data_IF_302525653143
#
_entry.id   IF_302525653143
#
_cell.length_a   1.000
_cell.length_b   1.000
_cell.length_c   1.000
_cell.angle_alpha   90.00
_cell.angle_beta   90.00
_cell.angle_gamma   90.00
#
_symmetry.space_group_name_H-M   'P 1'
#
loop_
_entity.id
_entity.type
_entity.pdbx_description
1 polymer ?
#
# COMPACT_ATOMS: atom_id res chain seq x y z
N UNK A 1 -5.63 -21.08 -26.15
CA UNK A 1 -6.40 -22.33 -24.90
C UNK A 1 -7.83 -21.72 -25.26
N UNK A 2 -8.54 -22.94 -25.36
CA UNK A 2 -10.32 -22.84 -26.19
C UNK A 2 -11.09 -22.57 -24.25
N UNK A 3 -11.21 -20.91 -24.20
CA UNK A 3 -12.12 -20.30 -23.30
C UNK A 3 -13.44 -20.51 -23.28
N UNK A 4 -13.98 -21.12 -24.84
CA UNK A 4 -15.59 -21.58 -24.38
C UNK A 4 -16.16 -22.34 -23.67
N UNK A 5 -15.24 -22.71 -22.53
CA UNK A 5 -15.63 -23.52 -21.64
C UNK A 5 -16.34 -22.64 -20.44
N UNK A 6 -15.97 -21.34 -20.03
CA UNK A 6 -15.98 -20.30 -19.44
C UNK A 6 -17.71 -20.23 -19.49
N UNK A 7 -18.29 -20.05 -19.87
CA UNK A 7 -19.78 -20.26 -20.64
C UNK A 7 -20.54 -21.00 -19.78
N UNK A 8 -20.10 -22.05 -19.44
CA UNK A 8 -20.41 -23.44 -18.65
C UNK A 8 -20.48 -23.42 -17.29
N UNK A 9 -19.30 -22.74 -16.66
CA UNK A 9 -19.16 -22.67 -15.21
C UNK A 9 -19.77 -21.74 -14.14
N UNK A 10 -20.24 -22.58 -13.33
CA UNK A 10 -20.89 -21.80 -12.08
C UNK A 10 -19.44 -20.46 -11.56
N UNK A 11 -20.25 -19.95 -11.12
CA UNK A 11 -19.20 -18.41 -10.77
C UNK A 11 -18.00 -18.92 -10.05
N UNK A 12 -17.66 -19.94 -8.82
CA UNK A 12 -16.77 -20.01 -8.08
C UNK A 12 -15.46 -20.55 -9.25
N UNK A 13 -16.04 -21.94 -9.77
CA UNK A 13 -15.16 -22.82 -10.75
C UNK A 13 -14.93 -21.12 -12.11
N UNK A 14 -15.45 -20.73 -12.24
CA UNK A 14 -14.76 -19.49 -13.27
C UNK A 14 -13.86 -18.92 -12.65
N UNK A 15 -14.29 -18.15 -11.81
CA UNK A 15 -13.07 -17.36 -10.74
C UNK A 15 -11.57 -18.05 -10.74
N UNK A 16 -12.12 -19.17 -10.14
CA UNK A 16 -10.71 -20.09 -10.37
C UNK A 16 -10.00 -20.37 -11.97
N UNK A 17 -10.63 -20.59 -12.73
CA UNK A 17 -10.34 -21.35 -14.19
C UNK A 17 -9.82 -19.68 -15.00
N UNK A 18 -10.42 -18.75 -14.42
CA UNK A 18 -9.58 -16.72 -15.16
C UNK A 18 -8.50 -17.06 -14.14
N UNK A 19 -8.37 -17.06 -13.01
CA UNK A 19 -7.26 -17.29 -12.29
C UNK A 19 -5.94 -17.97 -13.26
N UNK A 20 -6.67 -19.50 -13.55
CA UNK A 20 -5.75 -20.23 -14.07
C UNK A 20 -5.23 -19.67 -15.10
N UNK A 21 -5.89 -19.28 -15.82
CA UNK A 21 -5.93 -19.03 -17.56
C UNK A 21 -4.91 -17.70 -17.90
N UNK A 22 -4.97 -16.80 -16.65
CA UNK A 22 -4.47 -15.31 -16.87
C UNK A 22 -3.50 -14.88 -15.92
N UNK A 23 -3.46 -15.34 -15.01
CA UNK A 23 -2.47 -14.85 -13.81
C UNK A 23 -1.56 -15.97 -12.77
N UNK A 24 -1.66 -17.28 -13.93
CA UNK A 24 -0.79 -18.03 -12.81
C UNK A 24 0.80 -17.75 -12.47
N UNK A 25 1.23 -16.94 -12.43
CA UNK A 25 2.45 -16.01 -12.19
C UNK A 25 1.70 -15.67 -10.74
N UNK A 26 0.84 -15.63 -10.06
CA UNK A 26 0.48 -14.72 -9.30
C UNK A 26 -0.59 -15.55 -8.33
N UNK A 27 -0.51 -15.45 -7.18
CA UNK A 27 -1.26 -15.83 -5.87
C UNK A 27 -2.79 -15.65 -6.35
N UNK A 28 -3.58 -16.55 -6.26
CA UNK A 28 -5.56 -16.30 -6.38
C UNK A 28 -6.07 -16.22 -4.95
N UNK A 29 -7.05 -15.55 -4.22
CA UNK A 29 -7.49 -15.68 -3.71
C UNK A 29 -8.64 -14.80 -3.49
N UNK A 30 -9.79 -15.52 -2.58
CA UNK A 30 -11.29 -14.64 -2.57
C UNK A 30 -11.89 -14.72 -1.20
N UNK A 31 -12.42 -13.87 -0.66
CA UNK A 31 -13.39 -13.98 0.59
C UNK A 31 -14.32 -12.77 0.41
N UNK A 32 -14.17 -11.60 0.89
CA UNK A 32 -15.28 -10.55 0.65
C UNK A 32 -15.43 -9.89 -0.23
N UNK A 33 -13.97 -9.81 -1.79
CA UNK A 33 -14.02 -9.43 -2.51
C UNK A 33 -13.80 -11.02 -2.93
N UNK A 34 -14.33 -11.00 -4.44
CA UNK A 34 -14.60 -12.28 -5.12
C UNK A 34 -13.25 -12.86 -5.83
N UNK A 35 -12.31 -11.86 -6.29
CA UNK A 35 -11.04 -12.34 -7.06
C UNK A 35 -10.14 -10.96 -6.58
N UNK A 36 -9.05 -11.76 -5.56
CA UNK A 36 -7.86 -11.07 -5.67
C UNK A 36 -7.11 -11.77 -5.74
N UNK A 37 -5.80 -10.87 -7.01
CA UNK A 37 -4.84 -11.34 -7.22
C UNK A 37 -3.89 -10.41 -6.27
N UNK A 38 -2.46 -11.21 -5.61
CA UNK A 38 -1.88 -10.70 -5.38
C UNK A 38 0.17 -11.12 -5.99
N UNK A 39 0.71 -9.86 -5.27
CA UNK A 39 2.46 -11.04 -5.48
C UNK A 39 2.95 -11.51 -4.70
N UNK A 40 3.40 -12.56 -4.47
CA UNK A 40 4.09 -13.19 -2.93
C UNK A 40 6.04 -12.64 -3.87
N UNK A 41 6.17 -11.64 -2.80
CA UNK A 41 7.82 -11.75 -3.40
C UNK A 41 8.47 -12.53 -2.29
N UNK A 42 9.11 -13.25 -2.80
CA UNK A 42 10.17 -14.13 -2.25
C UNK A 42 11.51 -14.43 -2.57
N UNK A 43 11.89 -14.50 -1.00
CA UNK A 43 13.59 -14.58 -0.93
C UNK A 43 14.30 -16.04 -0.41
N UNK A 44 14.76 -16.75 -1.45
CA UNK A 44 15.32 -17.95 -1.13
C UNK A 44 14.13 -19.03 -0.72
N UNK A 45 13.05 -18.63 -1.32
CA UNK A 45 11.54 -19.54 -0.91
C UNK A 45 10.62 -18.72 0.26
N UNK A 46 11.74 -17.92 0.95
CA UNK A 46 10.52 -17.39 2.13
C UNK A 46 10.08 -16.82 1.55
N UNK A 47 8.50 -16.35 2.05
CA UNK A 47 7.76 -15.13 1.99
C UNK A 47 8.53 -13.82 2.42
N UNK A 48 8.40 -12.76 1.87
CA UNK A 48 8.69 -11.83 1.71
C UNK A 48 7.80 -10.96 2.02
N UNK A 49 6.61 -10.36 0.85
CA UNK A 49 5.23 -9.66 1.85
C UNK A 49 4.87 -9.79 0.15
N UNK A 50 3.60 -9.82 0.75
CA UNK A 50 2.43 -9.98 -0.39
C UNK A 50 1.76 -8.90 -1.04
N UNK A 51 2.10 -8.54 -1.99
CA UNK A 51 1.39 -7.53 -2.90
C UNK A 51 0.17 -7.56 -3.53
N UNK A 52 -0.79 -6.66 -2.80
CA UNK A 52 -1.86 -6.52 -4.01
C UNK A 52 -2.12 -6.13 -5.63
N UNK A 53 -2.04 -7.23 -6.43
CA UNK A 53 -2.62 -6.33 -8.33
C UNK A 53 -3.64 -6.22 -8.50
N UNK A 54 -5.03 -6.64 -8.32
CA UNK A 54 -6.05 -6.95 -8.76
C UNK A 54 -7.40 -7.19 -7.58
N UNK A 55 -8.07 -6.04 -7.72
CA UNK A 55 -9.29 -6.51 -6.62
C UNK A 55 -10.48 -6.74 -7.87
N UNK A 56 -11.13 -7.90 -7.73
CA UNK A 56 -12.58 -7.93 -8.80
C UNK A 56 -13.58 -8.65 -8.06
N UNK A 57 -14.81 -7.95 -8.80
CA UNK A 57 -15.62 -9.09 -8.87
C UNK A 57 -16.23 -10.12 -10.42
N UNK A 58 -16.47 -11.23 -9.74
CA UNK A 58 -16.81 -12.00 -10.54
C UNK A 58 -18.13 -12.51 -10.98
N UNK A 59 -18.61 -12.57 -12.04
CA UNK A 59 -19.85 -12.91 -12.29
C UNK A 59 -20.45 -14.63 -12.80
N UNK A 60 -20.79 -15.56 -12.99
CA UNK A 60 -21.08 -16.20 -13.74
C UNK A 60 -22.16 -16.08 -15.38
N UNK A 61 -21.82 -16.53 -15.67
CA UNK A 61 -22.55 -16.50 -17.65
C UNK A 61 -21.91 -15.15 -18.17
N UNK A 62 -23.39 -14.27 -18.76
CA UNK A 62 -22.95 -12.73 -19.16
C UNK A 62 -23.90 -11.93 -17.91
N UNK A 63 -22.56 -10.84 -18.03
CA UNK A 63 -23.26 -9.93 -16.53
C UNK A 63 -23.00 -8.49 -17.09
N UNK A 64 -23.95 -7.45 -16.38
CA UNK A 64 -23.53 -6.06 -16.62
C UNK A 64 -22.18 -5.80 -16.05
N UNK A 65 -20.94 -5.48 -16.61
CA UNK A 65 -19.71 -5.42 -15.74
C UNK A 65 -19.70 -4.08 -14.90
N UNK A 66 -20.06 -2.86 -15.34
CA UNK A 66 -19.97 -2.21 -14.99
C UNK A 66 -20.72 -1.95 -13.45
N UNK A 67 -22.45 -2.90 -13.73
CA UNK A 67 -23.02 -2.94 -12.44
C UNK A 67 -22.32 -4.02 -11.51
N UNK A 68 -21.33 -4.56 -11.87
CA UNK A 68 -20.17 -6.05 -10.97
C UNK A 68 -18.98 -5.26 -10.27
N UNK A 69 -18.46 -3.67 -11.19
CA UNK A 69 -17.53 -3.09 -10.38
C UNK A 69 -18.00 -2.03 -9.65
N UNK A 70 -19.47 -1.47 -9.44
CA UNK A 70 -20.54 -0.93 -8.53
C UNK A 70 -20.55 -1.47 -7.15
N UNK A 71 -20.76 -3.10 -7.32
CA UNK A 71 -20.69 -3.78 -6.24
C UNK A 71 -19.69 -3.72 -5.53
N UNK A 72 -18.23 -3.85 -6.40
CA UNK A 72 -17.60 -4.16 -6.03
C UNK A 72 -16.77 -3.01 -4.98
N UNK A 73 -16.59 -2.09 -5.71
CA UNK A 73 -16.84 -0.48 -4.84
C UNK A 73 -17.66 0.06 -3.58
N UNK A 74 -18.71 -0.89 -3.60
CA UNK A 74 -19.15 -0.85 -2.45
C UNK A 74 -19.05 -1.83 -1.36
N UNK A 75 -18.37 -2.85 -1.79
CA UNK A 75 -17.96 -3.75 -0.53
C UNK A 75 -16.43 -3.41 -0.37
N UNK A 76 -15.80 -2.74 -1.19
CA UNK A 76 -14.52 -2.41 -0.64
C UNK A 76 -14.50 -1.02 0.66
N UNK A 77 -15.29 -0.04 -0.29
CA UNK A 77 -15.79 1.31 0.94
C UNK A 77 -16.72 0.60 2.57
N UNK A 78 -17.52 -0.84 2.47
CA UNK A 78 -18.30 -1.55 3.13
C UNK A 78 -17.96 -1.76 4.55
N UNK A 79 -16.12 -2.97 3.94
CA UNK A 79 -15.39 -3.18 4.48
C UNK A 79 -14.09 -2.27 4.97
N UNK A 80 -13.84 -1.34 4.59
CA UNK A 80 -12.93 -0.53 4.45
C UNK A 80 -11.75 -1.05 4.11
N UNK A 81 -11.52 -2.28 3.18
CA UNK A 81 -10.28 -2.60 2.51
C UNK A 81 -9.74 -1.60 1.94
N UNK A 82 -9.30 -0.56 2.44
CA UNK A 82 -8.76 0.68 1.80
C UNK A 82 -7.31 1.52 2.39
N UNK A 83 -7.50 0.98 3.70
CA UNK A 83 -6.54 1.82 4.58
C UNK A 83 -4.82 2.14 4.03
N UNK A 84 -4.42 1.23 3.61
CA UNK A 84 -2.64 0.78 3.81
C UNK A 84 -2.06 0.90 2.59
N UNK A 85 -2.67 -0.12 1.32
CA UNK A 85 -2.12 -0.95 0.17
C UNK A 85 -2.88 -1.03 -0.95
N UNK A 86 -4.08 0.10 -1.49
CA UNK A 86 -4.82 -0.25 -2.71
C UNK A 86 -4.36 -1.11 -3.56
N UNK A 87 -4.56 -2.03 -4.57
CA UNK A 87 -4.09 -2.98 -6.24
C UNK A 87 -4.11 -1.63 -6.63
N UNK A 88 -3.02 -1.51 -7.74
CA UNK A 88 -2.99 -0.70 -9.28
C UNK A 88 -4.29 -0.91 -9.64
N UNK A 89 -5.38 -2.12 -9.65
CA UNK A 89 -6.55 -1.81 -10.89
C UNK A 89 -7.51 -2.43 -9.96
N UNK A 90 -8.49 -2.11 -10.23
CA UNK A 90 -10.29 -2.92 -9.92
C UNK A 90 -10.64 -3.56 -11.13
N UNK A 91 -11.19 -4.97 -11.03
CA UNK A 91 -11.98 -5.35 -12.19
C UNK A 91 -13.44 -5.52 -12.29
N UNK A 92 -14.01 -6.06 -13.42
CA UNK A 92 -15.13 -7.22 -13.34
C UNK A 92 -15.04 -7.88 -14.40
N UNK A 93 -15.28 -9.21 -14.12
CA UNK A 93 -15.51 -10.22 -15.09
C UNK A 93 -16.59 -11.06 -15.34
N UNK A 94 -17.13 -11.77 -16.12
CA UNK A 94 -17.73 -12.66 -16.44
C UNK A 94 -17.38 -13.56 -17.52
N UNK A 95 -18.32 -14.71 -17.62
CA UNK A 95 -17.95 -15.72 -18.65
C UNK A 95 -17.30 -15.50 -20.19
N UNK A 96 -17.89 -13.94 -20.68
CA UNK A 96 -16.99 -13.82 -22.20
C UNK A 96 -16.17 -12.73 -22.14
N UNK A 97 -16.12 -12.16 -20.51
CA UNK A 97 -15.05 -10.78 -20.88
C UNK A 97 -14.53 -10.22 -19.44
N UNK A 98 -13.50 -9.40 -19.13
CA UNK A 98 -12.83 -8.95 -18.23
C UNK A 98 -12.72 -7.51 -18.70
N UNK A 99 -13.42 -6.80 -17.34
CA UNK A 99 -13.04 -5.06 -17.50
C UNK A 99 -11.77 -5.05 -16.44
N UNK A 100 -11.14 -3.72 -16.24
CA UNK A 100 -10.16 -3.08 -15.94
C UNK A 100 -10.05 -1.52 -15.76
N UNK A 101 -10.48 -0.93 -14.65
CA UNK A 101 -9.50 0.08 -14.37
C UNK A 101 -8.63 0.45 -13.31
N UNK A 102 -7.86 1.22 -13.87
CA UNK A 102 -6.61 2.25 -12.46
C UNK A 102 -7.59 2.22 -11.17
N UNK A 103 -6.89 1.98 -10.05
CA UNK A 103 -7.75 2.48 -8.64
C UNK A 103 -7.89 3.92 -8.55
N UNK A 104 -6.78 4.41 -9.26
CA UNK A 104 -5.98 5.91 -8.72
C UNK A 104 -7.59 6.80 -9.31
N UNK A 105 -8.03 6.44 -10.40
CA UNK A 105 -9.05 6.94 -11.19
C UNK A 105 -10.50 7.02 -10.60
N UNK A 106 -10.39 6.31 -9.15
CA UNK A 106 -11.72 6.11 -8.92
C UNK A 106 -11.49 5.85 -7.41
N UNK A 107 -11.15 6.07 -6.66
CA UNK A 107 -10.58 6.21 -5.38
C UNK A 107 -10.83 7.65 -4.80
N UNK A 108 -11.50 8.76 -5.00
CA UNK A 108 -12.26 9.91 -5.12
C UNK A 108 -13.60 9.69 -4.52
N UNK A 109 -14.01 8.70 -4.95
CA UNK A 109 -15.45 8.07 -4.38
C UNK A 109 -15.72 7.12 -3.43
N UNK A 110 -14.87 6.90 -2.55
CA UNK A 110 -14.24 6.21 -0.84
C UNK A 110 -14.50 7.18 0.08
N UNK A 111 -13.95 8.91 -0.32
CA UNK A 111 -13.97 9.90 0.40
C UNK A 111 -15.67 10.58 0.12
N UNK A 112 -16.32 10.32 -0.46
CA UNK A 112 -17.54 10.65 -0.67
C UNK A 112 -18.62 10.86 -0.09
N UNK A 113 -19.42 11.52 0.88
CA UNK A 113 -20.28 11.70 1.86
C UNK A 113 -21.64 11.53 1.17
N UNK A 114 -22.03 11.48 -0.04
CA UNK A 114 -23.33 10.83 -0.88
C UNK A 114 -23.18 9.28 -1.10
N UNK A 115 -22.08 8.79 -1.10
CA UNK A 115 -22.13 6.97 -1.23
C UNK A 115 -22.48 6.58 0.15
N UNK A 116 -23.76 5.83 0.23
CA UNK A 116 -23.76 5.19 1.85
C UNK A 116 -23.02 3.61 1.07
N UNK A 117 -22.01 3.73 1.85
CA UNK A 117 -21.33 2.20 1.56
C UNK A 117 -21.88 1.55 2.70
N UNK A 118 -22.63 1.63 3.81
CA UNK A 118 -23.69 0.00 4.66
C UNK A 118 -24.33 -0.57 3.73
N UNK A 119 -25.20 -0.21 2.68
CA UNK A 119 -26.23 -1.19 1.95
C UNK A 119 -25.62 -2.15 1.74
N UNK A 120 -25.93 -3.16 1.44
CA UNK A 120 -25.73 -4.11 0.21
C UNK A 120 -25.19 -4.26 -0.76
N UNK A 121 -23.94 -4.79 -0.93
CA UNK A 121 -23.11 -4.49 -2.28
C UNK A 121 -24.01 -4.82 -3.35
N UNK A 122 -24.45 -6.13 -2.86
CA UNK A 122 -25.00 -7.09 -4.29
C UNK A 122 -26.35 -6.65 -4.43
N UNK A 123 -27.18 -5.67 -3.80
CA UNK A 123 -28.73 -5.13 -3.84
C UNK A 123 -28.79 -3.90 -4.60
N UNK A 124 -29.05 -4.24 -6.22
CA UNK A 124 -28.43 -3.42 -7.09
C UNK A 124 -30.19 -2.28 -7.60
N UNK A 125 -30.87 -2.91 -6.78
CA UNK A 125 -32.26 -1.84 -6.27
C UNK A 125 -32.28 -0.76 -5.03
N UNK A 126 -31.11 -0.57 -4.52
CA UNK A 126 -30.81 0.42 -3.60
C UNK A 126 -30.15 1.96 -4.46
N UNK A 127 -31.13 2.57 -3.41
CA UNK A 127 -30.61 4.15 -4.43
C UNK A 127 -29.78 4.45 -4.53
N UNK A 128 -28.57 3.88 -3.38
CA UNK A 128 -27.08 4.26 -3.33
C UNK A 128 -26.27 3.24 -4.16
N UNK A 129 -26.88 2.40 -4.57
CA UNK A 129 -26.15 1.40 -5.67
C UNK A 129 -26.85 2.07 -7.39
N UNK A 130 -28.25 2.33 -7.38
CA UNK A 130 -27.97 3.50 -8.55
C UNK A 130 -27.65 4.56 -8.49
N UNK A 131 -27.82 5.31 -7.83
CA UNK A 131 -26.90 6.59 -7.71
C UNK A 131 -25.57 6.29 -7.74
N UNK A 132 -24.53 5.29 -6.97
CA UNK A 132 -23.32 5.25 -7.98
C UNK A 132 -23.04 4.74 -9.09
N UNK A 133 -23.54 3.61 -9.60
CA UNK A 133 -23.69 3.26 -10.73
C UNK A 133 -23.56 4.46 -12.11
N UNK A 134 -24.98 5.14 -11.62
CA UNK A 134 -25.19 6.57 -12.92
C UNK A 134 -23.69 7.58 -12.72
N UNK A 135 -23.14 7.43 -11.33
CA UNK A 135 -22.07 8.65 -11.29
C UNK A 135 -20.66 8.10 -12.32
N UNK A 136 -20.68 6.72 -11.89
CA UNK A 136 -19.72 5.92 -12.70
C UNK A 136 -19.74 5.53 -13.72
N UNK A 137 -20.50 5.76 -14.70
CA UNK A 137 -20.66 4.85 -15.54
C UNK A 137 -20.19 6.00 -16.98
N UNK A 138 -20.27 7.05 -16.87
CA UNK A 138 -19.71 8.16 -17.81
C UNK A 138 -17.92 7.91 -17.79
N UNK A 139 -17.66 7.76 -16.44
CA UNK A 139 -16.55 7.68 -16.08
C UNK A 139 -16.02 6.39 -16.49
N UNK A 140 -16.73 5.28 -16.43
CA UNK A 140 -15.93 3.86 -16.98
C UNK A 140 -16.07 3.96 -18.27
N UNK A 141 -17.36 4.41 -19.20
CA UNK A 141 -17.06 4.20 -20.25
C UNK A 141 -16.03 4.96 -21.17
N UNK A 142 -15.17 6.01 -19.96
CA UNK A 142 -13.72 6.78 -20.91
C UNK A 142 -12.57 5.55 -20.42
N UNK A 143 -12.68 5.19 -19.49
CA UNK A 143 -11.18 4.39 -18.43
C UNK A 143 -11.24 3.54 -18.51
N UNK A 144 -12.62 2.53 -18.58
CA UNK A 144 -12.33 1.15 -18.54
C UNK A 144 -12.05 0.54 -19.78
N UNK A 145 -11.23 -0.37 -19.82
CA UNK A 145 -10.50 -1.37 -20.15
C UNK A 145 -11.18 -2.67 -20.78
N UNK A 146 -11.75 -2.90 -21.82
CA UNK A 146 -12.61 -4.55 -21.77
C UNK A 146 -12.11 -5.17 -22.77
N UNK A 147 -11.82 -6.43 -22.46
CA UNK A 147 -11.53 -7.52 -23.31
C UNK A 147 -12.40 -8.44 -23.05
N UNK A 148 -12.95 -9.02 -24.74
CA UNK A 148 -13.64 -10.32 -24.93
C UNK A 148 -12.36 -11.50 -24.99
N UNK A 149 -13.07 -12.40 -24.20
CA UNK A 149 -12.09 -13.76 -24.36
C UNK A 149 -11.93 -13.86 -25.18
N UNK A 150 -12.92 -14.52 -26.57
CA UNK A 150 -13.06 -15.25 -27.47
C UNK A 150 -12.20 -14.46 -28.60
N UNK A 151 -12.22 -13.12 -28.60
CA UNK A 151 -11.75 -12.15 -29.56
C UNK A 151 -10.06 -11.49 -29.38
N UNK A 152 -10.24 -11.21 -28.33
CA UNK A 152 -8.75 -10.39 -27.29
C UNK A 152 -8.07 -11.07 -26.70
N UNK A 153 -7.76 -12.23 -26.59
CA UNK A 153 -7.49 -13.30 -25.60
C UNK A 153 -5.66 -12.62 -25.59
N UNK A 154 -5.00 -12.73 -26.85
CA UNK A 154 -4.04 -12.58 -26.58
C UNK A 154 -3.62 -10.36 -26.13
N UNK A 155 -4.15 -9.41 -26.45
CA UNK A 155 -4.49 -8.63 -26.05
C UNK A 155 -5.09 -8.42 -24.40
N UNK A 156 -5.75 -9.22 -23.88
CA UNK A 156 -5.99 -9.44 -22.51
C UNK A 156 -4.44 -9.76 -22.11
N UNK A 157 -3.95 -11.15 -22.46
CA UNK A 157 -2.56 -11.71 -22.01
C UNK A 157 -1.26 -10.66 -21.83
N UNK A 158 -1.12 -9.92 -22.93
CA UNK A 158 -0.22 -8.74 -23.22
C UNK A 158 -0.27 -7.60 -22.06
N UNK A 159 -1.70 -7.07 -21.54
CA UNK A 159 -2.19 -6.19 -20.86
C UNK A 159 -2.05 -6.58 -19.64
N UNK A 160 -1.99 -7.94 -18.97
CA UNK A 160 -1.11 -8.48 -17.80
C UNK A 160 0.06 -8.16 -17.82
N UNK A 161 0.67 -9.06 -18.56
CA UNK A 161 2.06 -9.08 -18.39
C UNK A 161 2.90 -7.72 -18.74
N UNK A 162 2.65 -6.87 -19.10
CA UNK A 162 3.16 -5.33 -19.63
C UNK A 162 2.83 -4.01 -18.21
N UNK A 163 1.46 -4.13 -17.87
CA UNK A 163 0.71 -3.46 -16.50
C UNK A 163 1.16 -4.35 -15.41
N UNK A 164 0.26 -5.03 -15.21
CA UNK A 164 0.55 -6.11 -13.86
C UNK A 164 1.87 -7.06 -13.19
N UNK A 165 2.78 -6.84 -13.60
CA UNK A 165 4.15 -7.18 -13.07
C UNK A 165 4.58 -6.42 -12.78
N UNK A 166 5.27 -5.98 -11.43
CA UNK A 166 5.65 -5.24 -10.78
C UNK A 166 7.29 -4.23 -11.67
N UNK A 167 8.28 -5.03 -11.77
CA UNK A 167 9.46 -4.71 -12.78
C UNK A 167 9.21 -3.50 -13.88
N UNK A 168 8.14 -2.90 -14.02
CA UNK A 168 7.87 -1.77 -15.16
C UNK A 168 7.22 -0.92 -14.75
N UNK A 169 6.77 -0.78 -13.17
CA UNK A 169 5.49 0.08 -12.52
C UNK A 169 6.32 1.21 -12.06
N UNK A 170 6.60 2.88 -12.04
CA UNK A 170 7.09 3.46 -11.88
C UNK A 170 6.65 3.59 -9.81
N UNK A 171 8.15 3.94 -9.34
CA UNK A 171 8.16 3.75 -7.97
C UNK A 171 6.97 4.65 -6.72
N UNK A 172 6.58 4.18 -6.24
CA UNK A 172 5.56 4.72 -4.82
C UNK A 172 6.05 5.73 -4.12
N UNK A 173 5.86 7.08 -4.75
CA UNK A 173 6.38 8.40 -4.32
C UNK A 173 6.09 8.43 -2.41
N UNK A 174 6.98 8.95 -1.77
CA UNK A 174 6.98 8.95 -0.31
C UNK A 174 6.94 10.48 0.05
N UNK A 175 5.26 10.69 1.37
CA UNK A 175 5.21 12.23 1.58
C UNK A 175 4.66 12.14 2.65
N UNK A 176 4.13 13.44 3.02
CA UNK A 176 3.32 13.64 4.61
C UNK A 176 2.66 12.68 5.05
N UNK A 177 1.76 12.09 4.27
CA UNK A 177 0.96 11.24 4.29
C UNK A 177 1.09 9.50 4.87
N UNK A 178 2.19 9.31 3.88
CA UNK A 178 2.21 7.59 4.13
C UNK A 178 3.84 7.48 4.71
N UNK A 179 4.42 8.17 4.69
CA UNK A 179 5.81 7.97 5.43
C UNK A 179 5.98 6.90 6.50
N UNK A 180 5.30 7.17 7.80
CA UNK A 180 4.81 6.72 8.69
C UNK A 180 4.63 4.62 8.32
N UNK A 181 3.90 4.66 7.42
CA UNK A 181 3.29 3.38 6.94
C UNK A 181 4.39 2.83 6.10
N UNK A 182 5.40 3.43 5.67
CA UNK A 182 6.80 3.00 4.93
C UNK A 182 7.57 2.39 6.13
N UNK A 183 7.93 3.43 6.77
CA UNK A 183 9.18 3.24 8.63
C UNK A 183 8.26 1.47 8.95
N UNK A 184 7.17 1.46 8.72
CA UNK A 184 6.53 0.30 9.36
C UNK A 184 6.98 -0.79 8.80
N UNK A 185 6.76 -0.88 6.89
CA UNK A 185 7.19 -1.96 6.40
C UNK A 185 8.67 -1.82 6.31
N UNK A 186 9.71 -0.88 6.37
CA UNK A 186 11.17 -0.76 6.51
C UNK A 186 11.49 -1.27 7.95
N UNK A 187 11.12 -1.21 9.16
CA UNK A 187 11.25 -2.14 10.24
C UNK A 187 10.82 -3.91 9.77
N UNK A 188 9.89 -3.78 9.13
CA UNK A 188 9.73 -5.55 8.94
C UNK A 188 10.37 -5.76 8.28
N UNK A 189 11.11 -5.32 7.15
CA UNK A 189 11.89 -5.74 5.78
C UNK A 189 13.26 -5.13 5.77
N UNK A 190 13.79 -4.44 6.17
CA UNK A 190 15.16 -4.06 6.11
C UNK A 190 15.64 -4.01 7.93
N UNK A 191 15.36 -3.57 8.36
CA UNK A 191 15.53 -3.32 10.06
C UNK A 191 16.58 -4.83 10.66
N UNK A 192 15.90 -5.92 10.44
CA UNK A 192 16.19 -7.27 10.87
C UNK A 192 17.71 -7.43 9.88
N UNK A 193 17.80 -7.02 8.91
CA UNK A 193 19.16 -7.32 8.26
C UNK A 193 20.60 -6.10 8.36
N UNK A 194 19.92 -5.72 9.11
CA UNK A 194 20.89 -4.80 9.52
C UNK A 194 21.79 -5.34 11.08
N UNK A 195 22.73 -4.84 10.77
CA UNK A 195 24.13 -6.12 11.82
C UNK A 195 24.18 -5.09 13.25
N UNK A 196 22.84 -5.14 13.75
CA UNK A 196 22.91 -4.75 15.58
C UNK A 196 21.82 -5.42 16.22
N UNK A 197 22.81 -5.20 17.33
CA UNK A 197 21.69 -6.00 18.48
C UNK A 197 20.93 -5.04 19.17
N UNK A 198 19.52 -4.74 18.20
CA UNK A 198 18.89 -3.73 18.31
C UNK A 198 18.43 -3.82 19.69
N UNK A 199 17.85 -4.75 20.41
CA UNK A 199 17.71 -4.78 22.04
C UNK A 199 18.53 -4.25 23.29
N UNK A 200 19.74 -4.22 22.57
CA UNK A 200 20.73 -3.33 23.57
C UNK A 200 20.87 -1.75 22.74
N UNK A 201 20.65 -1.95 21.36
CA UNK A 201 21.03 -0.02 20.87
C UNK A 201 19.65 0.21 21.43
N UNK A 202 18.58 0.17 21.52
CA UNK A 202 17.25 0.72 22.33
C UNK A 202 17.64 1.03 23.58
N UNK A 203 18.12 0.16 24.28
CA UNK A 203 18.96 0.48 25.54
C UNK A 203 19.78 1.72 26.14
N UNK A 204 20.27 1.94 24.59
CA UNK A 204 21.65 3.09 24.65
C UNK A 204 20.72 4.59 23.97
N UNK A 205 19.67 4.25 23.62
CA UNK A 205 18.69 5.70 22.95
C UNK A 205 19.11 5.42 21.45
N UNK A 206 19.52 4.40 21.05
CA UNK A 206 19.66 4.33 19.27
C UNK A 206 18.43 3.66 19.19
N UNK A 207 17.53 4.63 17.75
CA UNK A 207 16.36 3.94 16.97
C UNK A 207 16.43 3.71 16.09
N UNK A 208 15.76 2.53 15.74
CA UNK A 208 15.44 2.53 14.73
C UNK A 208 14.91 3.53 13.35
N UNK A 209 13.96 4.54 14.30
CA UNK A 209 13.63 5.60 13.29
C UNK A 209 14.54 6.12 12.66
N UNK A 210 16.13 6.38 13.24
CA UNK A 210 17.27 6.94 12.65
C UNK A 210 17.72 6.69 11.86
N UNK A 211 17.76 5.32 11.49
CA UNK A 211 18.28 4.09 10.53
C UNK A 211 17.16 4.56 9.10
N UNK A 212 15.89 4.41 9.86
CA UNK A 212 14.33 4.37 8.89
C UNK A 212 15.32 5.63 8.07
N UNK A 213 14.86 6.94 8.62
CA UNK A 213 15.42 8.81 8.20
C UNK A 213 16.33 8.74 6.83
N UNK A 214 17.87 7.90 7.95
CA UNK A 214 19.09 7.73 6.96
C UNK A 214 18.75 7.53 5.67
N UNK A 215 17.97 5.86 5.88
CA UNK A 215 17.58 5.63 4.13
C UNK A 215 16.80 6.24 3.57
N UNK A 216 15.46 6.76 4.03
CA UNK A 216 14.83 7.64 3.25
C UNK A 216 15.10 8.68 2.58
N UNK A 217 16.04 9.50 3.13
CA UNK A 217 17.01 10.83 2.75
C UNK A 217 18.05 10.10 2.23
N UNK A 218 18.36 9.07 1.52
CA UNK A 218 19.53 8.95 0.71
C UNK A 218 19.26 9.15 -0.66
N UNK A 219 19.82 9.47 -2.00
CA UNK A 219 20.54 9.18 -3.10
C UNK A 219 21.48 8.43 -3.19
N UNK A 220 21.34 7.63 -4.49
CA UNK A 220 23.12 6.61 -4.62
C UNK A 220 23.61 6.16 -3.55
N UNK A 221 22.73 5.25 -2.38
CA UNK A 221 22.99 4.61 -1.12
C UNK A 221 23.83 5.77 -0.18
N UNK A 222 23.40 6.71 -0.51
CA UNK A 222 24.51 8.00 0.39
C UNK A 222 23.36 8.74 1.13
N UNK A 223 23.17 9.49 2.56
CA UNK A 223 22.20 10.06 3.41
C UNK A 223 22.72 11.49 2.57
N UNK A 224 21.84 12.29 2.21
CA UNK A 224 21.93 13.47 1.69
C UNK A 224 21.97 14.54 2.66
N UNK A 225 21.72 13.69 3.31
CA UNK A 225 21.59 15.48 4.74
C UNK A 225 22.17 14.93 6.17
N UNK A 226 23.23 15.35 5.73
CA UNK A 226 24.53 15.26 7.06
C UNK A 226 24.18 15.85 8.57
N UNK A 227 22.86 16.42 8.55
CA UNK A 227 22.49 17.15 10.21
C UNK A 227 22.14 15.81 10.76
N UNK A 228 21.70 14.47 10.20
CA UNK A 228 20.81 13.59 11.01
C UNK A 228 22.10 12.67 11.99
N UNK A 229 21.44 12.41 12.90
CA UNK A 229 22.16 11.65 13.82
C UNK A 229 22.79 10.33 13.12
N UNK A 230 22.07 9.83 12.27
CA UNK A 230 22.41 8.48 11.72
C UNK A 230 22.36 8.71 9.88
N UNK A 231 23.35 7.97 9.40
CA UNK A 231 23.93 8.32 7.97
C UNK A 231 24.16 7.27 7.76
N UNK A 232 23.62 6.92 6.28
CA UNK A 232 24.15 5.69 5.44
C UNK A 232 25.17 6.33 4.87
N UNK A 233 26.33 5.30 4.52
CA UNK A 233 27.67 5.95 3.20
C UNK A 233 27.72 4.47 2.82
N UNK A 234 27.08 4.39 1.23
CA UNK A 234 27.30 3.37 0.39
C UNK A 234 26.78 1.91 0.87
N UNK A 235 27.27 1.63 2.34
CA UNK A 235 26.78 0.04 2.74
C UNK A 235 26.72 -0.38 4.23
N UNK A 236 27.15 0.85 4.96
CA UNK A 236 27.21 0.96 6.46
C UNK A 236 26.81 2.63 6.65
N UNK A 237 26.25 1.97 8.16
CA UNK A 237 25.60 3.07 8.68
C UNK A 237 26.26 4.32 9.76
N UNK A 238 26.90 5.43 10.06
CA UNK A 238 27.64 6.05 10.93
C UNK A 238 26.67 6.37 12.06
N UNK A 239 26.26 6.31 13.20
CA UNK A 239 25.56 6.36 14.00
C UNK A 239 26.06 6.69 15.44
N UNK A 240 24.99 7.19 16.40
CA UNK A 240 25.87 7.45 17.63
C UNK A 240 27.00 8.82 18.07
N UNK A 241 26.58 9.91 17.08
CA UNK A 241 27.70 10.77 17.01
C UNK A 241 28.26 11.73 18.63
N UNK A 242 29.43 11.11 19.12
CA UNK A 242 29.72 11.34 20.04
C UNK A 242 31.12 12.81 19.84
N UNK A 243 31.15 13.79 20.39
CA UNK A 243 32.14 14.83 20.36
C UNK A 243 33.01 13.78 21.70
N UNK A 244 34.39 13.93 21.19
CA UNK A 244 35.77 13.20 22.10
C UNK A 244 36.47 14.66 22.72
N UNK A 245 36.94 14.45 23.44
CA UNK A 245 38.02 15.59 24.33
C UNK A 245 38.44 16.42 23.69
N UNK A 246 39.05 16.09 22.10
CA UNK A 246 39.87 16.84 21.46
C UNK A 246 38.58 18.14 20.48
N UNK A 247 36.78 17.53 20.96
CA UNK A 247 36.49 18.81 20.12
C UNK A 247 36.36 18.05 18.41
N UNK A 248 36.37 16.53 18.32
CA UNK A 248 36.12 15.72 17.35
C UNK A 248 34.99 15.50 17.20
N UNK A 249 34.15 14.93 16.05
CA UNK A 249 32.90 13.64 16.16
C UNK A 249 33.36 12.29 15.84
N UNK A 250 33.28 11.45 16.95
CA UNK A 250 33.39 9.92 16.63
C UNK A 250 31.73 9.15 16.60
N UNK A 251 32.03 7.93 15.91
CA UNK A 251 31.17 7.47 15.07
C UNK A 251 30.53 6.20 15.42
N UNK A 252 29.70 5.11 16.17
CA UNK A 252 29.92 3.78 15.79
C UNK A 252 29.25 3.67 14.45
N UNK A 253 29.84 2.01 13.76
CA UNK A 253 29.42 1.63 12.65
C UNK A 253 28.93 0.44 12.54
N UNK A 254 27.54 0.66 11.61
CA UNK A 254 27.12 -1.04 11.49
C UNK A 254 26.46 -1.38 9.43
N UNK A 255 27.21 -2.39 9.32
CA UNK A 255 26.60 -2.71 8.18
C UNK A 255 25.05 -3.63 7.74
N UNK A 256 24.84 -4.75 7.03
CA UNK A 256 24.41 -5.50 6.22
C UNK A 256 24.63 -6.54 6.81
N UNK A 257 23.94 -7.33 7.08
CA UNK A 257 24.32 -8.85 7.51
C UNK A 257 24.32 -9.28 5.85
N UNK A 258 23.01 -8.92 4.99
CA UNK A 258 22.69 -9.68 3.74
C UNK A 258 23.06 -9.15 2.70
N UNK A 259 24.24 -7.72 2.86
CA UNK A 259 24.62 -7.06 1.67
C UNK A 259 23.72 -6.22 1.13
N UNK A 260 22.77 -5.46 1.58
CA UNK A 260 21.98 -4.43 1.69
C UNK A 260 21.03 -5.19 0.34
N UNK A 261 20.95 -6.72 0.49
CA UNK A 261 19.76 -6.79 -0.65
C UNK A 261 18.63 -6.95 0.02
N UNK A 262 18.27 -6.63 1.42
CA UNK A 262 16.63 -6.23 1.70
C UNK A 262 16.70 -4.62 1.06
N UNK A 263 17.46 -4.05 2.03
CA UNK A 263 17.40 -2.53 1.73
C UNK A 263 17.39 -2.25 -0.09
N UNK A 264 17.90 -2.44 -1.09
CA UNK A 264 17.45 -2.55 -2.25
C UNK A 264 16.44 -3.11 -2.75
N UNK A 265 16.05 -3.95 -2.14
CA UNK A 265 14.59 -4.56 -2.27
C UNK A 265 13.91 -3.68 -2.48
N UNK A 266 13.99 -3.29 -0.88
CA UNK A 266 12.81 -2.23 -0.36
C UNK A 266 12.33 -0.79 -1.01
N UNK A 267 13.50 -0.24 -1.92
CA UNK A 267 14.17 1.13 -2.02
C UNK A 267 13.76 0.93 -3.77
N UNK A 268 13.57 -0.62 -4.30
CA UNK A 268 13.02 -0.34 -5.89
C UNK A 268 11.47 -0.07 -5.77
N UNK A 269 10.37 -0.56 -3.98
CA UNK A 269 9.48 -0.20 -3.99
C UNK A 269 8.61 1.22 -4.10
N UNK A 270 9.62 1.85 -3.09
CA UNK A 270 9.02 3.28 -3.00
C UNK A 270 10.29 4.34 -3.58
N UNK A 271 9.82 5.78 -4.26
CA UNK A 271 11.08 6.41 -4.00
C UNK A 271 11.69 6.87 -3.25
N UNK A 272 12.99 7.21 -3.60
CA UNK A 272 13.75 7.81 -2.37
C UNK A 272 14.63 8.71 -3.45
N UNK A 273 15.17 9.80 -2.52
CA UNK A 273 14.41 10.56 -1.39
C UNK A 273 13.14 10.59 -1.97
N UNK A 274 11.62 11.32 -0.91
CA UNK A 274 10.40 12.15 -1.35
C UNK A 274 11.13 13.39 -1.48
N UNK A 275 9.67 14.21 -1.82
CA UNK A 275 9.79 15.60 -2.66
C UNK A 275 10.61 16.14 -1.31
N UNK A 276 11.53 17.41 -1.53
CA UNK A 276 12.35 18.36 -0.76
C UNK A 276 11.21 18.99 -0.19
N UNK A 277 9.87 19.11 -0.31
CA UNK A 277 8.96 20.12 0.24
C UNK A 277 8.54 19.27 1.92
N UNK A 278 8.89 17.81 1.80
CA UNK A 278 8.40 16.78 2.88
C UNK A 278 9.30 16.80 3.58
N UNK A 279 10.99 17.38 3.55
CA UNK A 279 11.77 16.94 4.33
C UNK A 279 11.31 17.36 5.52
N UNK A 280 11.65 18.64 6.17
CA UNK A 280 11.42 19.06 7.30
C UNK A 280 10.44 18.92 8.35
N UNK A 281 9.09 18.56 7.67
CA UNK A 281 8.07 17.75 8.34
C UNK A 281 8.31 16.35 8.33
N UNK A 282 8.90 15.28 7.85
CA UNK A 282 9.17 14.47 8.18
C UNK A 282 9.78 13.55 9.32
N UNK A 283 11.20 14.75 8.82
CA UNK A 283 12.23 15.17 10.43
C UNK A 283 11.58 15.42 11.46
N UNK A 284 10.87 16.73 11.71
CA UNK A 284 10.20 16.75 13.04
C UNK A 284 9.06 15.79 13.22
N UNK A 285 8.71 15.11 12.59
CA UNK A 285 7.32 14.35 12.92
C UNK A 285 8.04 13.11 13.14
N UNK A 286 9.34 12.38 13.87
CA UNK A 286 10.12 11.65 13.86
C UNK A 286 9.53 10.60 15.03
N UNK A 287 9.13 11.97 16.35
CA UNK A 287 8.08 10.88 17.35
C UNK A 287 7.15 10.15 16.90
N UNK A 288 6.79 10.22 14.84
CA UNK A 288 5.70 9.09 15.11
C UNK A 288 6.29 7.81 14.81
N UNK A 289 7.26 7.72 14.51
CA UNK A 289 8.43 6.31 14.27
C UNK A 289 8.40 5.97 14.81
N UNK A 290 7.69 5.13 15.92
CA UNK A 290 7.84 4.08 16.74
C UNK A 290 7.47 2.89 16.48
N UNK A 291 8.49 1.58 17.05
CA UNK A 291 8.10 0.42 16.71
C UNK A 291 7.38 -0.23 17.69
N UNK A 292 6.40 -1.31 17.26
CA UNK A 292 5.50 -1.65 17.79
C UNK A 292 5.46 -2.39 19.19
N UNK A 293 6.53 -2.55 19.22
CA UNK A 293 7.21 -3.28 20.14
C UNK A 293 7.37 -2.78 21.76
N UNK A 294 7.67 -1.39 21.51
CA UNK A 294 8.00 -0.47 22.65
C UNK A 294 6.91 0.20 22.55
N UNK A 295 5.27 0.19 22.21
CA UNK A 295 3.60 0.96 21.68
C UNK A 295 3.16 -0.14 22.86
N UNK A 296 3.52 -1.24 22.84
CA UNK A 296 3.04 -2.39 23.83
C UNK A 296 3.43 -2.79 25.14
N UNK A 297 4.60 -2.17 25.46
CA UNK A 297 5.15 -2.58 26.55
C UNK A 297 5.48 -1.87 27.54
N UNK A 298 5.27 -0.37 27.02
CA UNK A 298 5.15 1.06 27.68
C UNK A 298 4.29 0.98 28.85
N UNK A 299 3.22 0.65 28.91
CA UNK A 299 2.16 0.73 29.59
C UNK A 299 1.11 2.04 29.86
N UNK A 300 1.57 3.11 28.76
CA UNK A 300 1.16 3.94 28.13
C UNK A 300 -0.07 3.44 27.32
N UNK A 301 -1.21 3.68 27.86
CA UNK A 301 -2.88 3.41 27.52
C UNK A 301 -2.46 4.37 26.27
N UNK A 302 -1.82 3.73 24.92
CA UNK A 302 -2.06 4.53 23.53
C UNK A 302 -3.17 3.99 22.99
N UNK A 303 -3.90 4.61 22.96
CA UNK A 303 -5.72 4.70 21.72
C UNK A 303 -4.63 3.94 20.44
N UNK A 304 -5.47 2.22 20.52
CA UNK A 304 -4.71 1.47 19.04
C UNK A 304 -5.06 2.31 17.82
N UNK A 305 -4.07 1.91 16.84
CA UNK A 305 -3.64 2.74 15.81
C UNK A 305 -5.32 2.72 14.82
N UNK A 306 -6.38 1.72 15.14
CA UNK A 306 -7.11 1.69 14.63
C UNK A 306 -8.31 2.70 14.97
N UNK A 307 -8.10 3.42 16.34
CA UNK A 307 -8.49 4.60 16.83
C UNK A 307 -8.12 6.34 16.71
N UNK A 308 -6.61 5.88 16.71
CA UNK A 308 -5.72 7.00 16.32
C UNK A 308 -6.43 7.41 15.05
N UNK A 309 -6.40 6.53 13.58
CA UNK A 309 -6.81 6.59 12.36
C UNK A 309 -8.57 7.04 12.63
N UNK A 310 -8.99 6.42 13.23
CA UNK A 310 -10.72 6.97 12.82
C UNK A 310 -10.35 8.20 13.70
N UNK A 311 -10.27 8.62 14.73
CA UNK A 311 -9.70 10.18 15.25
C UNK A 311 -9.65 11.67 14.25
N UNK A 312 -8.06 10.92 13.55
CA UNK A 312 -7.31 11.90 12.55
C UNK A 312 -8.42 11.93 11.25
N UNK A 313 -8.99 10.76 10.81
CA UNK A 313 -10.47 10.56 9.98
C UNK A 313 -10.98 11.77 10.06
N UNK A 314 -12.44 11.41 11.10
CA UNK A 314 -13.21 12.72 11.91
C UNK A 314 -12.92 13.86 11.79
N UNK A 315 -11.65 14.10 12.41
CA UNK A 315 -10.83 16.02 12.33
C UNK A 315 -10.70 16.44 11.23
N UNK A 316 -10.05 15.68 9.80
CA UNK A 316 -9.64 15.65 8.97
C UNK A 316 -11.41 15.98 8.33
N UNK A 317 -12.69 15.21 8.18
CA UNK A 317 -13.36 15.35 7.69
C UNK A 317 -14.73 16.80 8.15
N UNK A 318 -14.24 17.10 9.28
CA UNK A 318 -14.82 18.43 10.32
C UNK A 318 -14.40 19.47 9.87
N UNK A 319 -12.70 19.61 10.27
CA UNK A 319 -12.11 20.39 9.81
C UNK A 319 -11.30 20.66 8.88
N UNK A 320 -11.36 20.18 7.77
CA UNK A 320 -10.63 19.96 6.09
C UNK A 320 -9.05 18.98 6.56
N UNK A 321 -8.61 18.80 5.26
CA UNK A 321 -7.51 18.27 5.58
C UNK A 321 -5.96 19.09 6.03
N UNK A 322 -6.04 20.03 6.66
CA UNK A 322 -4.88 21.04 6.51
C UNK A 322 -5.09 21.27 8.41
N UNK A 323 -5.97 21.02 8.93
CA UNK A 323 -6.70 21.10 10.18
C UNK A 323 -5.25 21.25 11.20
N UNK A 324 -4.80 20.39 10.94
CA UNK A 324 -3.46 20.00 12.06
C UNK A 324 -2.36 21.99 11.71
N UNK A 325 -2.49 22.69 11.25
CA UNK A 325 -1.99 23.73 10.08
C UNK A 325 -2.92 24.96 10.80
N UNK A 326 -4.36 24.55 10.38
CA UNK A 326 -5.46 25.73 10.81
C UNK A 326 -5.86 25.61 12.40
N UNK A 327 -6.16 24.75 12.94
CA UNK A 327 -6.25 24.56 14.44
C UNK A 327 -6.11 24.00 15.77
N UNK A 328 -5.79 24.78 16.66
CA UNK A 328 -5.03 23.90 17.76
C UNK A 328 -5.96 23.09 18.28
N UNK A 329 -5.61 21.90 18.06
CA UNK A 329 -6.34 20.18 18.73
C UNK A 329 -5.95 20.58 20.22
N UNK A 330 -6.85 20.20 21.20
CA UNK A 330 -6.57 20.46 22.59
C UNK A 330 -6.38 18.37 23.12
N UNK A 331 -5.54 17.76 23.24
CA UNK A 331 -5.77 16.55 24.28
C UNK A 331 -5.71 16.41 25.66
N UNK A 332 -6.99 16.43 26.21
CA UNK A 332 -6.52 16.62 27.68
C UNK A 332 -5.63 15.18 28.32
N UNK A 333 -5.37 14.64 27.45
CA UNK A 333 -4.40 13.26 27.94
C UNK A 333 -3.20 13.44 27.88
N UNK A 334 -2.64 14.26 28.71
CA UNK A 334 -1.01 14.65 28.90
C UNK A 334 -1.25 15.39 30.48
#
# INVERSE_FOLDING_TARGET
MDLTHFKKLSEEPLKSSVAKAFFENFDFSGDKIDFIITYSHKNKGKPLWVEPILWAEGKKGKSELFKSLAQLILTIGKHKFYTHFPPPYLGAFDAFSFLFVEYHKLDFIFTRSDIDFSVTPSNHNTESFKHLLNELTPLLEKEALIFDYETQNKELKAFIKDNLLYSKRPKIPVDKNNFVHVYFKWVEHVEPSISIEWQQAKKQGILDADFYLADLLSESNGTILESLNTILKVNHYKFNKKLNNFGAFNFDETSFNDKQKANQTFWNIYEQPPKREFWDYIIERRDLLVSNDIRERKGAFFTPKIWVEKSQEYLAKILGQDYQDEYIIWEWLN
#
